data_IF_235223760136
#
_entry.id   IF_235223760136
#
_cell.length_a   1.000
_cell.length_b   1.000
_cell.length_c   1.000
_cell.angle_alpha   90.00
_cell.angle_beta   90.00
_cell.angle_gamma   90.00
#
_symmetry.space_group_name_H-M   'P 1'
#
loop_
_entity.id
_entity.type
_entity.pdbx_description
1 polymer ?
#
# COMPACT_ATOMS: atom_id res chain seq x y z
N UNK A 1 -8.51 -0.09 -11.02
CA UNK A 1 -7.06 0.14 -10.74
C UNK A 1 -6.34 1.11 -11.80
N UNK A 2 -6.97 2.24 -11.71
CA UNK A 2 -6.57 3.71 -12.91
C UNK A 2 -6.22 4.42 -11.48
N UNK A 3 -6.86 4.60 -10.65
CA UNK A 3 -6.21 6.04 -9.57
C UNK A 3 -5.07 5.84 -9.06
N UNK A 4 -4.93 4.37 -8.15
CA UNK A 4 -3.71 4.07 -8.13
C UNK A 4 -2.22 4.31 -8.26
N UNK A 5 -2.21 3.82 -9.56
CA UNK A 5 -1.44 3.58 -10.99
C UNK A 5 -0.61 4.95 -11.03
N UNK A 6 -2.06 6.20 -11.33
CA UNK A 6 -1.51 7.43 -11.30
C UNK A 6 -1.27 7.90 -10.04
N UNK A 7 -1.62 7.61 -8.60
CA UNK A 7 -1.28 8.09 -7.37
C UNK A 7 0.33 7.63 -7.24
N UNK A 8 0.60 6.44 -7.85
CA UNK A 8 2.17 5.86 -7.55
C UNK A 8 3.15 6.87 -8.56
N UNK A 9 2.67 7.20 -9.51
CA UNK A 9 3.17 7.99 -10.49
C UNK A 9 3.48 9.83 -9.96
N UNK A 10 2.67 9.99 -9.17
CA UNK A 10 2.94 11.42 -8.49
C UNK A 10 3.61 11.16 -7.21
N UNK A 11 3.11 10.98 -6.44
CA UNK A 11 4.69 10.16 -5.35
C UNK A 11 5.43 9.71 -5.30
N UNK A 12 5.92 9.50 -6.99
CA UNK A 12 7.80 9.04 -7.27
C UNK A 12 8.26 10.43 -7.59
N UNK A 13 7.56 11.29 -8.21
CA UNK A 13 8.05 12.76 -8.25
C UNK A 13 8.31 13.13 -7.15
N UNK A 14 8.19 12.72 -5.42
CA UNK A 14 8.21 13.57 -5.09
C UNK A 14 9.20 12.89 -3.66
N UNK A 15 9.62 11.93 -4.86
CA UNK A 15 10.95 11.08 -4.10
C UNK A 15 10.27 9.79 -2.98
N UNK A 16 9.17 9.36 -3.09
CA UNK A 16 8.51 8.23 -2.63
C UNK A 16 8.42 6.85 -3.22
N UNK A 17 10.00 5.55 -2.63
CA UNK A 17 9.70 5.03 -4.07
C UNK A 17 8.72 3.75 -3.76
N UNK A 18 8.31 3.29 -5.09
CA UNK A 18 7.54 2.53 -5.25
C UNK A 18 7.19 1.20 -4.39
N UNK A 19 6.26 0.25 -3.75
CA UNK A 19 6.47 -1.49 -2.87
C UNK A 19 5.81 -1.92 -4.14
N UNK A 20 6.38 -3.49 -4.11
CA UNK A 20 5.87 -4.41 -5.76
C UNK A 20 3.92 -4.14 -5.70
N UNK A 21 3.46 -4.25 -4.30
CA UNK A 21 2.01 -4.67 -4.47
C UNK A 21 1.28 -3.40 -4.16
N UNK A 22 -0.03 -3.62 -4.60
CA UNK A 22 -1.22 -2.45 -4.59
C UNK A 22 -2.77 -3.33 -3.56
N UNK A 23 -2.93 -2.65 -3.23
CA UNK A 23 -4.35 -2.70 -2.59
C UNK A 23 -5.35 -2.30 -3.64
N UNK A 24 -6.53 -3.09 -4.35
CA UNK A 24 -7.80 -2.87 -4.93
C UNK A 24 -8.55 -3.49 -4.61
N UNK A 25 -9.69 -2.85 -4.13
CA UNK A 25 -10.89 -2.78 -3.03
C UNK A 25 -12.12 -2.43 -5.00
N UNK A 26 -12.24 -3.53 -5.59
CA UNK A 26 -13.39 -3.54 -6.56
C UNK A 26 -14.63 -3.14 -5.96
N UNK A 27 -15.79 -2.56 -6.57
CA UNK A 27 -16.96 -2.32 -6.21
C UNK A 27 -17.25 -2.07 -4.38
N UNK A 28 -16.38 -0.94 -4.20
CA UNK A 28 -16.65 -0.62 -3.06
C UNK A 28 -17.80 -0.88 -1.80
N UNK A 29 -18.87 -0.47 -2.65
CA UNK A 29 -20.21 -0.72 -2.00
C UNK A 29 -20.78 -1.91 -1.82
N UNK A 30 -20.32 -3.39 -2.04
CA UNK A 30 -20.71 -4.25 -1.66
C UNK A 30 -19.34 -4.71 -0.94
N UNK A 31 -18.11 -4.22 -0.55
CA UNK A 31 -17.38 -4.64 0.07
C UNK A 31 -17.72 -4.49 2.15
N UNK A 32 -18.48 -3.22 2.45
CA UNK A 32 -18.89 -3.11 3.48
C UNK A 32 -19.96 -2.69 4.09
N UNK A 33 -20.85 -3.55 5.83
CA UNK A 33 -21.91 -2.99 5.47
C UNK A 33 -22.37 -1.38 5.97
N UNK A 34 -23.74 -0.99 6.43
CA UNK A 34 -23.76 0.23 6.34
C UNK A 34 -23.10 0.09 8.06
N UNK A 35 -22.48 -0.23 9.13
CA UNK A 35 -21.71 -0.11 10.22
C UNK A 35 -20.18 -0.30 10.23
N UNK A 36 -19.94 0.18 8.53
CA UNK A 36 -18.64 -0.26 7.62
C UNK A 36 -17.57 -0.81 8.22
N UNK A 37 -18.18 -2.31 8.18
CA UNK A 37 -17.61 -3.82 8.23
C UNK A 37 -17.50 -4.24 7.23
N UNK A 38 -15.96 -4.74 7.56
CA UNK A 38 -15.98 -5.70 5.93
C UNK A 38 -16.79 -6.99 5.67
N UNK A 39 -17.12 -7.46 4.54
CA UNK A 39 -18.53 -8.16 4.52
C UNK A 39 -18.01 -9.50 4.37
N UNK A 40 -16.64 -9.83 3.82
CA UNK A 40 -15.55 -10.96 3.15
C UNK A 40 -14.02 -10.70 4.40
N UNK A 41 -13.57 -11.65 4.39
CA UNK A 41 -12.14 -11.88 5.20
C UNK A 41 -11.42 -11.55 4.10
N UNK A 42 -11.55 -11.58 2.70
CA UNK A 42 -10.52 -11.12 2.18
C UNK A 42 -10.03 -9.57 2.34
N UNK A 43 -10.87 -9.11 2.73
CA UNK A 43 -10.22 -7.28 3.29
C UNK A 43 -9.35 -7.43 4.34
N UNK A 44 -9.61 -8.22 5.00
CA UNK A 44 -8.42 -8.42 6.45
C UNK A 44 -7.52 -8.67 5.95
N UNK A 45 -7.21 -10.08 4.82
CA UNK A 45 -6.49 -10.84 4.89
C UNK A 45 -5.20 -10.05 3.82
N UNK A 46 -6.26 -9.42 2.78
CA UNK A 46 -5.15 -8.81 1.98
C UNK A 46 -4.89 -7.12 2.22
N UNK A 47 -5.54 -6.84 3.29
CA UNK A 47 -4.97 -5.59 3.87
C UNK A 47 -4.06 -5.59 5.07
N UNK A 48 -3.68 -6.74 5.87
CA UNK A 48 -2.56 -6.72 6.31
C UNK A 48 -1.49 -7.61 5.78
N UNK A 49 -1.59 -8.28 4.58
CA UNK A 49 -0.37 -8.51 4.05
C UNK A 49 0.36 -7.60 3.14
N UNK A 50 -0.69 -6.71 2.80
CA UNK A 50 -0.17 -5.20 2.13
C UNK A 50 0.42 -4.38 3.36
N UNK A 51 -0.01 -4.41 4.03
CA UNK A 51 0.91 -3.17 5.42
C UNK A 51 1.83 -4.03 5.87
N UNK A 52 1.85 -5.39 6.15
CA UNK A 52 3.16 -6.02 6.34
C UNK A 52 4.35 -5.64 5.56
N UNK A 53 3.83 -5.93 4.54
CA UNK A 53 5.00 -5.75 3.37
C UNK A 53 5.26 -4.24 3.50
N UNK A 54 4.40 -3.39 3.73
CA UNK A 54 4.61 -1.62 3.56
C UNK A 54 5.69 -1.59 4.82
N UNK A 55 5.47 -1.94 5.46
CA UNK A 55 6.11 -1.75 6.88
C UNK A 55 7.43 -2.09 6.94
N UNK A 56 7.76 -3.66 6.09
CA UNK A 56 9.15 -4.04 5.75
C UNK A 56 9.38 -2.98 4.94
N UNK A 57 9.32 -2.46 3.67
CA UNK A 57 10.10 -1.73 2.99
C UNK A 57 10.45 -0.35 3.67
N UNK A 58 9.15 0.16 4.87
CA UNK A 58 9.69 1.09 5.47
C UNK A 58 10.69 1.03 6.36
N UNK A 59 10.90 -0.03 7.05
CA UNK A 59 12.28 -0.43 8.20
C UNK A 59 13.28 -0.33 7.08
N UNK A 60 13.27 -1.12 5.69
CA UNK A 60 14.50 -1.36 4.96
C UNK A 60 14.81 -0.32 4.47
N UNK A 61 14.12 0.72 3.92
CA UNK A 61 14.63 2.17 3.29
C UNK A 61 15.11 3.06 4.50
N UNK A 62 14.31 2.85 5.99
CA UNK A 62 15.17 3.68 6.73
C UNK A 62 16.31 3.30 7.06
N UNK A 63 16.47 1.84 7.02
CA UNK A 63 18.04 1.18 7.86
C UNK A 63 18.96 1.35 6.83
N UNK A 64 18.50 1.23 5.59
CA UNK A 64 19.66 1.87 4.13
C UNK A 64 19.78 3.10 4.33
N UNK A 65 19.36 4.31 4.62
CA UNK A 65 19.38 5.95 4.56
C UNK A 65 20.35 6.09 5.36
N UNK A 66 20.31 5.42 6.65
CA UNK A 66 20.89 5.61 7.93
C UNK A 66 22.64 5.54 7.56
N UNK A 67 22.75 4.64 6.65
CA UNK A 67 24.02 4.23 6.28
C UNK A 67 24.22 4.99 4.92
N UNK A 68 23.91 5.95 4.17
CA UNK A 68 24.21 6.93 3.25
C UNK A 68 23.19 6.33 1.77
N UNK A 69 23.33 7.19 1.02
CA UNK A 69 22.81 6.79 -0.08
C UNK A 69 24.34 6.68 -1.31
N UNK A 70 23.50 5.47 -1.90
CA UNK A 70 25.01 5.08 -3.37
C UNK A 70 25.36 5.90 -4.05
N UNK A 71 25.01 7.30 -4.05
CA UNK A 71 25.54 8.27 -5.04
C UNK A 71 25.35 9.99 -3.83
#
# INVERSE_FOLDING_TARGET
MRAAVHLRVIVGELGMPAISSMLPFPVIGNLFDENLKPLNDRIDSSTSRFLDEFVWYINAFKNQRAVGLPY
#
